data_IF_735789493230
#
_entry.id   IF_735789493230
#
_cell.length_a   1.000
_cell.length_b   1.000
_cell.length_c   1.000
_cell.angle_alpha   90.00
_cell.angle_beta   90.00
_cell.angle_gamma   90.00
#
_symmetry.space_group_name_H-M   'P 1'
#
loop_
_entity.id
_entity.type
_entity.pdbx_description
1 polymer ?
#
# COMPACT_ATOMS: atom_id res chain seq x y z
N UNK A 1 -3.94 -23.20 -6.30
CA UNK A 1 -5.45 -22.87 -6.24
C UNK A 1 -6.19 -23.44 -7.74
N UNK A 2 -7.04 -23.68 -7.63
CA UNK A 2 -8.14 -23.93 -8.93
C UNK A 2 -8.87 -22.36 -9.52
N UNK A 3 -9.37 -22.88 -10.77
CA UNK A 3 -9.71 -21.84 -11.36
C UNK A 3 -11.81 -21.88 -11.52
N UNK A 4 -11.70 -21.78 -10.10
CA UNK A 4 -13.05 -22.12 -9.70
C UNK A 4 -13.91 -20.70 -9.20
N UNK A 5 -14.13 -19.71 -9.91
CA UNK A 5 -14.83 -18.74 -9.16
C UNK A 5 -16.16 -19.00 -8.70
N UNK A 6 -16.90 -18.70 -7.78
CA UNK A 6 -18.09 -18.74 -6.94
C UNK A 6 -19.15 -17.60 -7.94
N UNK A 7 -20.28 -18.61 -8.60
CA UNK A 7 -21.04 -17.14 -8.92
C UNK A 7 -21.75 -16.72 -7.89
N UNK A 8 -21.71 -15.14 -7.42
CA UNK A 8 -22.71 -14.24 -7.20
C UNK A 8 -24.01 -14.09 -6.41
N UNK A 9 -24.96 -14.83 -7.38
CA UNK A 9 -26.31 -15.00 -7.75
C UNK A 9 -26.44 -15.37 -6.17
N UNK A 10 -27.62 -15.15 -5.26
CA UNK A 10 -27.75 -15.54 -4.48
C UNK A 10 -28.50 -17.06 -4.13
N UNK A 11 -28.78 -17.84 -5.24
CA UNK A 11 -28.97 -19.16 -4.99
C UNK A 11 -28.27 -20.19 -5.46
N UNK A 12 -26.54 -19.39 -5.18
CA UNK A 12 -25.10 -20.20 -5.52
C UNK A 12 -24.41 -19.85 -4.12
N UNK A 13 -24.11 -18.15 -3.98
CA UNK A 13 -23.46 -17.68 -2.58
C UNK A 13 -24.75 -16.92 -2.45
N UNK A 14 -25.12 -17.47 -1.09
CA UNK A 14 -26.17 -16.66 -0.44
C UNK A 14 -25.72 -15.67 0.43
N UNK A 15 -25.86 -14.54 0.42
CA UNK A 15 -25.70 -13.00 1.39
C UNK A 15 -24.44 -12.46 1.28
N UNK A 16 -23.95 -12.82 -0.41
CA UNK A 16 -22.63 -12.14 -1.37
C UNK A 16 -23.14 -10.68 -1.34
N UNK A 17 -22.27 -10.25 -0.84
CA UNK A 17 -22.23 -8.40 -1.00
C UNK A 17 -23.23 -8.20 0.05
N UNK A 18 -23.93 -8.48 0.82
CA UNK A 18 -24.65 -8.33 2.04
C UNK A 18 -24.13 -7.48 2.91
N UNK A 19 -22.73 -7.83 3.15
CA UNK A 19 -22.06 -6.98 4.39
C UNK A 19 -20.52 -6.60 3.58
N UNK A 20 -19.92 -5.31 3.71
CA UNK A 20 -18.82 -4.72 3.22
C UNK A 20 -17.20 -5.85 3.19
N UNK A 21 -17.50 -6.65 4.09
CA UNK A 21 -16.19 -7.96 3.91
C UNK A 21 -16.64 -9.45 3.57
N UNK A 22 -15.55 -9.95 3.35
CA UNK A 22 -15.68 -11.49 3.55
C UNK A 22 -14.63 -11.73 4.49
N UNK A 23 -14.82 -13.62 4.70
CA UNK A 23 -13.53 -14.16 5.75
C UNK A 23 -13.37 -15.35 5.67
N UNK A 24 -12.37 -15.79 5.60
CA UNK A 24 -11.41 -17.05 4.87
C UNK A 24 -10.82 -17.52 6.34
N UNK A 25 -10.63 -18.99 6.34
CA UNK A 25 -10.10 -19.47 7.20
C UNK A 25 -8.60 -20.23 6.64
N UNK A 26 -8.14 -19.95 6.65
CA UNK A 26 -6.71 -20.56 6.22
C UNK A 26 -5.57 -21.13 7.13
N UNK A 27 -5.24 -22.33 6.26
CA UNK A 27 -4.20 -23.30 7.05
C UNK A 27 -4.51 -24.04 7.90
N UNK A 28 -3.79 -25.22 8.45
CA UNK A 28 -4.32 -25.98 9.42
C UNK A 28 -4.91 -25.12 10.96
N UNK A 29 -4.51 -24.53 11.08
CA UNK A 29 -4.19 -23.93 12.10
C UNK A 29 -5.86 -23.12 11.98
N UNK A 30 -6.55 -22.92 11.14
CA UNK A 30 -7.79 -22.10 10.65
C UNK A 30 -7.79 -20.36 11.20
N UNK A 31 -6.64 -19.88 10.57
CA UNK A 31 -6.13 -18.68 11.12
C UNK A 31 -7.37 -18.05 10.35
N UNK A 32 -8.45 -16.59 11.06
CA UNK A 32 -8.82 -15.81 10.41
C UNK A 32 -8.58 -14.73 9.34
N UNK A 33 -8.72 -14.42 8.17
CA UNK A 33 -8.53 -13.06 7.90
C UNK A 33 -9.76 -12.66 6.92
N UNK A 34 -9.82 -11.63 7.20
CA UNK A 34 -10.95 -10.94 6.70
C UNK A 34 -10.29 -10.06 5.36
N UNK A 35 -10.96 -9.82 4.26
CA UNK A 35 -10.78 -9.24 3.12
C UNK A 35 -12.27 -8.03 2.56
N UNK A 36 -11.69 -7.15 2.16
CA UNK A 36 -12.78 -6.31 2.19
C UNK A 36 -13.71 -6.57 0.90
N UNK A 37 -14.81 -6.40 0.77
CA UNK A 37 -15.05 -6.54 -0.26
C UNK A 37 -14.85 -5.68 -1.64
N UNK A 38 -14.41 -5.07 -1.76
CA UNK A 38 -14.25 -4.18 -3.10
C UNK A 38 -12.82 -4.69 -3.84
N UNK A 39 -12.21 -5.39 -2.36
CA UNK A 39 -11.19 -6.38 -3.49
C UNK A 39 -11.88 -7.29 -3.80
N UNK A 40 -12.44 -8.15 -2.67
CA UNK A 40 -13.23 -9.46 -3.46
C UNK A 40 -14.17 -8.93 -4.87
N UNK A 41 -14.75 -8.51 -4.91
CA UNK A 41 -15.44 -8.31 -6.03
C UNK A 41 -14.90 -7.60 -7.53
N UNK A 42 -13.84 -7.71 -7.38
CA UNK A 42 -12.74 -7.60 -8.57
C UNK A 42 -12.77 -8.86 -9.67
N UNK A 43 -12.69 -10.09 -8.82
CA UNK A 43 -12.66 -11.33 -9.69
C UNK A 43 -13.88 -11.55 -10.12
N UNK A 44 -14.75 -11.74 -9.53
CA UNK A 44 -16.36 -11.87 -10.29
C UNK A 44 -16.72 -10.85 -11.24
N UNK A 45 -15.81 -9.56 -11.02
CA UNK A 45 -15.89 -8.98 -12.36
C UNK A 45 -15.53 -9.04 -14.12
N UNK A 46 -14.33 -9.99 -13.78
CA UNK A 46 -13.45 -10.37 -14.81
C UNK A 46 -13.92 -11.86 -15.40
N UNK A 47 -14.57 -12.28 -14.62
CA UNK A 47 -15.07 -14.08 -14.85
C UNK A 47 -15.46 -13.79 -16.24
N UNK A 48 -15.13 -15.46 -17.05
CA UNK A 48 -15.66 -15.52 -18.59
C UNK A 48 -17.13 -16.01 -18.24
N UNK A 49 -18.16 -15.73 -18.50
CA UNK A 49 -19.39 -15.99 -18.49
C UNK A 49 -20.02 -17.25 -19.10
N UNK A 50 -18.98 -17.50 -20.63
CA UNK A 50 -19.33 -18.75 -21.39
C UNK A 50 -18.93 -19.60 -20.62
N UNK A 51 -17.91 -19.68 -19.94
CA UNK A 51 -17.80 -21.33 -19.48
C UNK A 51 -18.08 -21.65 -18.04
N UNK A 52 -18.84 -22.15 -17.58
CA UNK A 52 -19.35 -23.01 -16.37
C UNK A 52 -18.84 -24.30 -15.83
N UNK A 53 -18.42 -24.37 -14.84
CA UNK A 53 -18.35 -25.73 -14.75
C UNK A 53 -19.13 -26.32 -12.76
N UNK A 54 -19.29 -27.47 -12.76
CA UNK A 54 -20.04 -27.92 -11.15
C UNK A 54 -21.41 -27.58 -11.33
N UNK A 55 -22.12 -28.28 -12.29
CA UNK A 55 -23.43 -27.58 -12.33
C UNK A 55 -23.81 -26.25 -12.06
N UNK A 56 -23.08 -25.05 -13.06
CA UNK A 56 -23.19 -24.22 -13.96
C UNK A 56 -23.42 -23.41 -12.30
N UNK A 57 -22.37 -23.87 -11.09
CA UNK A 57 -22.21 -22.57 -10.37
C UNK A 57 -20.70 -22.10 -10.33
N UNK A 58 -19.79 -22.41 -10.94
CA UNK A 58 -18.64 -22.01 -10.84
C UNK A 58 -18.03 -21.53 -12.60
N UNK A 59 -17.43 -20.21 -12.27
CA UNK A 59 -17.02 -19.88 -13.64
C UNK A 59 -15.40 -19.78 -13.81
N UNK A 60 -14.99 -19.41 -14.77
CA UNK A 60 -13.35 -19.25 -14.80
C UNK A 60 -13.17 -18.03 -14.93
N UNK A 61 -11.58 -17.63 -14.27
CA UNK A 61 -11.59 -16.55 -14.73
C UNK A 61 -10.75 -16.77 -16.43
N UNK A 62 -10.50 -15.42 -17.30
CA UNK A 62 -9.33 -15.76 -18.36
C UNK A 62 -7.85 -16.44 -17.86
N UNK A 63 -7.16 -16.73 -18.86
CA UNK A 63 -6.06 -17.58 -18.32
C UNK A 63 -5.29 -16.48 -18.12
N UNK A 64 -5.09 -15.34 -18.55
CA UNK A 64 -3.75 -14.51 -18.02
C UNK A 64 -4.66 -13.90 -16.71
N UNK A 65 -5.87 -13.21 -16.20
CA UNK A 65 -5.84 -12.69 -14.60
C UNK A 65 -5.11 -14.32 -13.88
N UNK A 66 -5.90 -15.43 -14.09
CA UNK A 66 -5.52 -16.68 -13.51
C UNK A 66 -3.78 -16.69 -13.27
N UNK A 67 -3.25 -16.97 -14.33
CA UNK A 67 -1.63 -16.63 -14.14
C UNK A 67 -1.29 -15.98 -13.52
N UNK A 68 -1.35 -14.84 -13.64
CA UNK A 68 -1.06 -13.28 -12.91
C UNK A 68 -1.19 -13.41 -11.49
N UNK A 69 -2.40 -14.00 -10.74
CA UNK A 69 -2.27 -14.64 -9.25
C UNK A 69 -1.64 -15.42 -8.80
N UNK A 70 -1.48 -16.45 -9.74
CA UNK A 70 -0.52 -17.45 -9.31
C UNK A 70 0.90 -16.42 -9.26
N UNK A 71 1.42 -16.60 -10.05
CA UNK A 71 2.56 -15.85 -9.97
C UNK A 71 2.78 -14.68 -8.81
N UNK A 72 1.72 -13.52 -8.47
CA UNK A 72 1.90 -13.49 -7.34
C UNK A 72 2.26 -14.30 -5.73
N UNK A 73 1.38 -14.68 -6.00
CA UNK A 73 1.13 -15.98 -4.97
C UNK A 73 2.38 -16.55 -4.81
N UNK A 74 2.98 -17.07 -5.52
CA UNK A 74 4.45 -17.79 -5.67
C UNK A 74 5.27 -16.84 -5.33
N UNK A 75 5.43 -15.77 -5.70
CA UNK A 75 6.45 -14.92 -5.38
C UNK A 75 6.27 -14.25 -3.59
N UNK A 76 5.38 -14.42 -3.49
CA UNK A 76 5.25 -13.73 -1.71
C UNK A 76 5.42 -15.81 -1.00
N UNK A 77 4.92 -16.48 -1.67
CA UNK A 77 5.55 -17.66 -1.07
C UNK A 77 7.01 -18.08 -0.95
N UNK A 78 8.03 -17.55 -1.96
CA UNK A 78 9.44 -17.49 -2.44
C UNK A 78 10.18 -16.34 -1.71
N UNK A 79 9.38 -14.87 -1.58
CA UNK A 79 9.99 -13.86 -0.73
C UNK A 79 10.64 -13.96 0.36
N UNK A 80 11.76 -13.74 0.19
CA UNK A 80 12.93 -13.69 1.45
C UNK A 80 13.43 -11.74 1.44
N UNK A 81 12.54 -11.29 1.78
CA UNK A 81 12.63 -9.55 1.65
C UNK A 81 11.61 -8.61 2.90
N UNK A 82 12.02 -8.02 3.15
CA UNK A 82 11.61 -7.41 4.32
C UNK A 82 10.09 -6.73 3.82
N UNK A 83 9.89 -5.80 2.89
CA UNK A 83 9.35 -4.91 1.87
C UNK A 83 8.77 -5.92 0.77
N UNK A 84 7.97 -4.92 0.20
CA UNK A 84 7.49 -5.05 -0.89
C UNK A 84 7.72 -4.08 -2.40
N UNK A 85 8.30 -2.95 -1.07
CA UNK A 85 8.76 -1.91 -1.88
C UNK A 85 9.75 -1.18 -2.91
N UNK A 86 9.49 -1.16 -3.78
CA UNK A 86 10.81 -0.81 -4.59
C UNK A 86 12.09 -0.25 -3.93
N UNK A 87 12.89 0.07 -4.84
CA UNK A 87 14.26 1.14 -4.71
C UNK A 87 13.51 2.37 -4.15
N UNK A 88 13.56 2.88 -2.83
CA UNK A 88 13.23 3.92 -2.42
C UNK A 88 14.58 5.43 -2.59
N UNK A 89 14.52 6.63 -3.39
CA UNK A 89 15.03 7.19 -3.95
C UNK A 89 14.89 8.48 -3.35
N UNK A 90 14.14 9.06 -2.37
CA UNK A 90 13.23 9.92 -2.21
C UNK A 90 14.23 10.44 -0.65
N UNK A 91 14.88 9.29 0.32
CA UNK A 91 15.41 9.51 1.44
C UNK A 91 16.29 11.08 1.92
N UNK A 92 17.34 10.93 0.14
CA UNK A 92 18.15 11.94 0.36
C UNK A 92 17.97 13.60 -0.13
N UNK A 93 16.58 13.62 -0.64
CA UNK A 93 15.55 14.92 -0.85
C UNK A 93 15.30 15.33 0.09
N UNK A 94 14.78 14.22 0.89
CA UNK A 94 13.95 14.44 2.53
C UNK A 94 14.83 15.25 3.49
N UNK A 95 16.18 14.82 3.32
CA UNK A 95 17.26 15.15 4.47
C UNK A 95 17.90 16.67 3.50
N UNK A 96 18.03 16.96 2.51
CA UNK A 96 18.35 18.33 1.62
C UNK A 96 16.94 18.60 1.92
N UNK A 97 16.28 18.80 2.31
CA UNK A 97 15.01 20.01 2.43
C UNK A 97 14.86 20.61 3.91
N UNK A 98 15.23 19.33 5.02
CA UNK A 98 15.12 19.40 6.08
C UNK A 98 16.74 20.49 6.42
N UNK A 99 17.85 19.60 6.18
CA UNK A 99 18.73 20.90 6.22
C UNK A 99 18.82 22.20 5.67
N UNK A 100 18.21 22.31 4.60
CA UNK A 100 17.86 23.67 3.63
C UNK A 100 17.10 24.29 4.88
N UNK A 101 16.25 24.07 5.06
CA UNK A 101 14.68 25.04 6.06
C UNK A 101 15.46 24.49 7.41
N UNK A 102 16.15 24.17 7.73
CA UNK A 102 16.96 24.42 9.30
C UNK A 102 18.37 25.92 9.08
N UNK A 103 19.03 25.45 7.73
CA UNK A 103 19.83 26.68 7.82
C UNK A 103 19.12 27.79 7.63
N UNK A 104 17.95 27.78 6.60
CA UNK A 104 17.06 29.35 6.75
C UNK A 104 16.77 30.00 7.66
N UNK A 105 16.11 28.76 8.51
CA UNK A 105 15.32 29.23 9.95
C UNK A 105 16.96 30.32 10.92
N UNK A 106 17.97 29.51 10.73
CA UNK A 106 19.44 29.86 11.60
C UNK A 106 19.54 31.25 11.19
N UNK A 107 19.68 31.24 9.80
CA UNK A 107 19.70 32.43 8.85
C UNK A 107 18.70 33.89 8.79
N UNK A 108 17.76 33.53 9.48
CA UNK A 108 16.37 34.14 9.61
C UNK A 108 16.78 34.85 11.17
N UNK A 109 17.06 34.41 11.87
CA UNK A 109 17.16 34.54 13.29
C UNK A 109 18.26 35.58 13.39
N UNK A 110 19.27 35.00 12.76
CA UNK A 110 20.53 35.84 12.98
C UNK A 110 20.34 37.33 12.39
N UNK A 111 19.19 37.04 10.96
CA UNK A 111 19.19 38.81 10.49
C UNK A 111 18.74 39.45 11.61
N UNK A 112 17.15 38.85 12.13
CA UNK A 112 16.51 39.93 12.57
C UNK A 112 17.32 40.25 14.49
N UNK A 113 18.47 39.15 14.76
CA UNK A 113 18.69 39.58 15.94
C UNK A 113 20.15 40.93 15.60
N UNK A 114 20.96 40.36 14.74
CA UNK A 114 21.48 42.00 14.30
C UNK A 114 21.04 42.77 13.74
N UNK A 115 20.14 43.07 13.12
CA UNK A 115 19.14 44.48 12.68
C UNK A 115 18.66 44.73 13.95
N UNK A 116 18.23 44.54 14.90
CA UNK A 116 18.57 44.47 16.45
C UNK A 116 19.84 45.10 17.50
N UNK A 117 20.49 44.90 17.05
CA UNK A 117 21.97 45.17 18.05
C UNK A 117 22.26 46.99 18.06
N UNK A 118 22.03 47.28 19.24
CA UNK A 118 22.74 48.80 19.07
C UNK A 118 24.25 49.09 19.10
N UNK A 119 24.72 49.93 18.92
CA UNK A 119 26.25 49.91 18.32
C UNK A 119 26.46 49.67 19.90
N UNK A 120 28.30 49.04 20.13
CA UNK A 120 28.78 48.52 21.13
C UNK A 120 29.71 49.38 20.82
N UNK A 121 30.38 50.42 22.51
CA UNK A 121 31.51 50.85 22.05
C UNK A 121 32.66 50.09 22.87
N UNK A 122 33.57 49.68 21.61
CA UNK A 122 34.87 48.92 22.69
C UNK A 122 35.61 49.98 23.33
N UNK A 123 35.94 49.42 24.67
CA UNK A 123 37.21 50.36 25.21
C UNK A 123 38.70 50.40 24.71
N UNK A 124 39.08 51.29 23.54
CA UNK A 124 40.78 51.43 23.03
C UNK A 124 41.58 51.93 23.98
N UNK A 125 42.62 51.32 24.62
CA UNK A 125 43.63 51.56 25.15
C UNK A 125 44.10 53.32 24.74
N UNK A 126 44.10 54.06 25.62
CA UNK A 126 44.99 55.54 24.97
C UNK A 126 46.19 55.20 24.60
N UNK A 127 46.68 55.32 23.49
CA UNK A 127 48.00 55.96 23.02
C UNK A 127 48.78 56.84 23.91
#
# INVERSE_FOLDING_TARGET
MLNFIPRTCPSVALLYGKRPLQRIAVGAAKQQLEIPLGVVADIPGKVDSSVSYVGNKYNALPWKDFVDIKLDARNLIEADVKSALTDLDWFGKVNALYAGKQTETELDVAAKTIGAMKPVKYPVAKK
#
